data_IF_787677623470
#
_entry.id   IF_787677623470
#
_cell.length_a   1.000
_cell.length_b   1.000
_cell.length_c   1.000
_cell.angle_alpha   90.00
_cell.angle_beta   90.00
_cell.angle_gamma   90.00
#
_symmetry.space_group_name_H-M   'P 1'
#
loop_
_entity.id
_entity.type
_entity.pdbx_description
1 polymer ?
#
# COMPACT_ATOMS: atom_id res chain seq x y z
N UNK A 1 16.58 13.70 -10.51
CA UNK A 1 15.31 13.51 -9.76
C UNK A 1 14.04 13.85 -10.67
N UNK A 2 14.09 14.31 -12.25
CA UNK A 2 12.68 13.77 -12.85
C UNK A 2 12.61 12.73 -13.10
N UNK A 3 13.60 11.72 -13.24
CA UNK A 3 14.03 10.35 -13.97
C UNK A 3 13.53 9.73 -12.80
N UNK A 4 14.46 9.62 -11.46
CA UNK A 4 13.59 8.97 -9.96
C UNK A 4 11.65 9.25 -10.04
N UNK A 5 11.23 10.34 -10.67
CA UNK A 5 10.00 10.25 -10.31
C UNK A 5 9.25 9.47 -11.32
N UNK A 6 9.74 9.75 -12.57
CA UNK A 6 9.49 8.53 -13.33
C UNK A 6 9.14 7.23 -13.77
N UNK A 7 10.18 6.82 -13.12
CA UNK A 7 10.37 5.24 -12.53
C UNK A 7 10.03 5.11 -11.57
N UNK A 8 9.73 5.34 -10.71
CA UNK A 8 8.44 5.42 -9.59
C UNK A 8 7.16 5.22 -9.77
N UNK A 9 6.53 6.26 -10.71
CA UNK A 9 5.31 6.34 -11.13
C UNK A 9 5.19 4.92 -12.11
N UNK A 10 6.30 4.96 -13.06
CA UNK A 10 6.10 3.40 -13.93
C UNK A 10 6.20 2.34 -12.87
N UNK A 11 7.12 1.86 -11.77
CA UNK A 11 7.34 0.78 -11.18
C UNK A 11 5.93 0.60 -10.02
N UNK A 12 5.11 1.50 -9.63
CA UNK A 12 4.30 1.94 -8.80
C UNK A 12 3.14 0.89 -10.14
N UNK A 13 3.33 1.49 -11.34
CA UNK A 13 1.79 1.01 -12.07
C UNK A 13 1.92 -0.74 -12.36
N UNK A 14 3.63 -0.96 -12.39
CA UNK A 14 3.67 -2.37 -13.11
C UNK A 14 3.49 -3.02 -11.59
N UNK A 15 3.68 -2.84 -10.49
CA UNK A 15 2.78 -3.24 -8.78
C UNK A 15 1.76 -3.51 -9.14
N UNK A 16 0.85 -2.70 -9.74
CA UNK A 16 -0.17 -2.40 -9.44
C UNK A 16 -1.45 -3.97 -10.63
N UNK A 17 -0.46 -3.17 -11.96
CA UNK A 17 -0.91 -4.33 -13.27
C UNK A 17 -0.59 -6.01 -12.37
N UNK A 18 0.54 -6.43 -11.16
CA UNK A 18 1.10 -7.20 -11.28
C UNK A 18 0.19 -8.35 -9.83
N UNK A 19 -0.67 -7.42 -9.47
CA UNK A 19 -1.28 -7.53 -8.60
C UNK A 19 -2.72 -7.92 -9.09
N UNK A 20 -3.19 -6.44 -10.25
CA UNK A 20 -4.58 -7.12 -10.83
C UNK A 20 -4.65 -8.34 -11.94
N UNK A 21 -3.33 -8.80 -12.05
CA UNK A 21 -2.95 -10.50 -12.35
C UNK A 21 -3.50 -11.09 -11.50
N UNK A 22 -3.01 -11.52 -10.26
CA UNK A 22 -3.28 -11.95 -9.44
C UNK A 22 -4.85 -12.29 -8.88
N UNK A 23 -5.03 -11.27 -8.86
CA UNK A 23 -7.10 -10.79 -8.34
C UNK A 23 -7.79 -11.50 -9.60
N UNK A 24 -7.23 -11.12 -10.55
CA UNK A 24 -7.92 -12.00 -11.76
C UNK A 24 -8.29 -13.27 -12.14
N UNK A 25 -7.67 -13.94 -11.56
CA UNK A 25 -7.04 -15.35 -11.55
C UNK A 25 -8.58 -15.89 -10.46
N UNK A 26 -9.39 -15.31 -9.98
CA UNK A 26 -10.18 -15.29 -8.94
C UNK A 26 -11.78 -14.80 -9.42
N UNK A 27 -11.25 -13.63 -9.47
CA UNK A 27 -12.39 -12.42 -9.97
C UNK A 27 -12.10 -11.59 -10.96
N UNK A 28 -12.73 -12.52 -11.94
CA UNK A 28 -11.83 -11.96 -13.72
C UNK A 28 -12.42 -10.71 -14.33
N UNK A 29 -13.27 -10.11 -13.52
CA UNK A 29 -13.99 -8.43 -13.82
C UNK A 29 -13.50 -7.54 -13.16
N UNK A 30 -12.41 -7.99 -12.20
CA UNK A 30 -11.30 -7.04 -11.62
C UNK A 30 -10.72 -5.75 -12.79
N UNK A 31 -10.52 -4.63 -12.21
CA UNK A 31 -9.76 -3.75 -13.39
C UNK A 31 -9.23 -2.30 -12.25
N UNK A 32 -8.41 -1.77 -12.91
CA UNK A 32 -7.63 -0.80 -12.17
C UNK A 32 -8.25 0.60 -12.60
N UNK A 33 -8.52 1.19 -11.40
CA UNK A 33 -8.99 2.41 -11.10
C UNK A 33 -8.30 3.39 -11.74
N UNK A 34 -8.38 4.31 -12.96
CA UNK A 34 -7.12 5.26 -13.39
C UNK A 34 -7.39 6.53 -12.83
N UNK A 35 -6.41 7.94 -12.84
CA UNK A 35 -6.84 9.05 -12.36
C UNK A 35 -6.25 9.24 -11.14
N UNK A 36 -6.48 11.04 -10.45
CA UNK A 36 -5.62 10.96 -9.36
C UNK A 36 -6.15 11.22 -7.75
N UNK A 37 -7.50 11.29 -8.14
CA UNK A 37 -8.16 11.29 -6.81
C UNK A 37 -9.35 10.28 -6.99
N UNK A 38 -8.67 8.92 -6.98
CA UNK A 38 -9.37 7.38 -6.63
C UNK A 38 -9.12 6.88 -5.59
N UNK A 39 -10.21 6.89 -4.78
CA UNK A 39 -10.56 6.02 -3.54
C UNK A 39 -9.62 4.70 -3.11
N UNK A 40 -9.06 3.94 -4.30
CA UNK A 40 -8.32 2.97 -3.86
C UNK A 40 -7.96 2.12 -5.73
N UNK A 41 -6.90 1.48 -6.10
CA UNK A 41 -6.37 1.54 -6.81
C UNK A 41 -6.74 0.35 -7.87
N UNK A 42 -7.83 -0.79 -7.29
CA UNK A 42 -8.09 -1.63 -7.83
C UNK A 42 -9.67 -1.84 -7.53
N UNK A 43 -10.30 -2.03 -8.08
CA UNK A 43 -11.69 -2.71 -7.54
C UNK A 43 -12.36 -3.50 -8.53
N UNK A 44 -12.78 -4.76 -7.04
CA UNK A 44 -13.38 -5.97 -7.96
C UNK A 44 -14.96 -6.16 -7.60
N UNK A 45 -15.62 -5.95 -8.70
CA UNK A 45 -17.30 -6.03 -9.08
C UNK A 45 -17.33 -7.32 -8.51
N UNK A 46 -17.23 -8.46 -8.48
CA UNK A 46 -17.66 -9.53 -8.02
C UNK A 46 -17.92 -9.33 -6.23
N UNK A 47 -16.82 -8.66 -5.36
CA UNK A 47 -16.91 -8.50 -4.18
C UNK A 47 -17.89 -7.09 -3.12
N UNK A 48 -17.68 -6.11 -4.38
CA UNK A 48 -18.08 -5.07 -3.94
C UNK A 48 -16.52 -4.59 -3.42
N UNK A 49 -15.02 -4.39 -3.43
CA UNK A 49 -14.33 -3.99 -2.92
C UNK A 49 -12.61 -3.65 -3.69
N UNK A 50 -12.62 -2.73 -2.74
CA UNK A 50 -11.44 -1.82 -3.23
C UNK A 50 -10.03 -2.50 -2.38
N UNK A 51 -9.19 -2.07 -3.35
CA UNK A 51 -7.80 -2.42 -3.04
C UNK A 51 -6.77 -1.50 -3.30
N UNK A 52 -5.99 -1.43 -2.45
CA UNK A 52 -4.86 -0.19 -2.23
C UNK A 52 -3.66 -0.94 -2.66
N UNK A 53 -2.85 -0.55 -3.26
CA UNK A 53 -1.28 -1.19 -3.50
C UNK A 53 -0.57 -0.78 -2.95
N UNK A 54 0.73 -1.43 -2.48
CA UNK A 54 2.09 -0.27 -2.04
C UNK A 54 2.56 -1.29 -2.50
N UNK A 55 3.83 -0.60 -3.09
CA UNK A 55 5.46 -1.44 -3.33
C UNK A 55 6.03 -0.73 -2.13
N UNK A 56 6.81 -1.89 -1.49
CA UNK A 56 7.75 -1.06 -0.47
C UNK A 56 8.79 -2.40 -0.67
N UNK A 57 9.45 -2.49 -1.13
CA UNK A 57 11.10 -3.13 -2.12
C UNK A 57 12.34 -2.90 -0.61
N UNK A 58 12.05 -1.91 -0.09
CA UNK A 58 13.13 -1.03 0.81
C UNK A 58 12.87 -1.55 2.11
N UNK A 59 11.61 -2.15 1.97
CA UNK A 59 11.75 -3.06 3.65
C UNK A 59 12.59 -4.49 3.47
N UNK A 60 12.78 -4.89 2.55
CA UNK A 60 14.06 -6.13 2.32
C UNK A 60 15.35 -5.81 3.42
N UNK A 61 15.64 -4.30 3.23
CA UNK A 61 17.10 -3.88 3.53
C UNK A 61 17.11 -3.37 5.07
N UNK A 62 15.48 -2.81 5.19
CA UNK A 62 15.43 -1.93 6.62
C UNK A 62 14.53 -3.14 7.67
N UNK A 63 13.66 -3.71 7.13
CA UNK A 63 12.61 -4.69 7.80
C UNK A 63 11.43 -4.39 8.15
N UNK A 64 11.26 -3.03 7.56
CA UNK A 64 10.19 -2.05 8.27
C UNK A 64 9.32 -1.71 6.78
N UNK A 65 7.97 -1.90 6.62
CA UNK A 65 7.13 -0.90 5.93
C UNK A 65 6.91 0.77 6.31
N UNK A 66 6.66 1.42 5.52
CA UNK A 66 6.19 2.75 5.63
C UNK A 66 5.11 2.70 5.06
N UNK A 67 4.23 3.23 6.30
CA UNK A 67 3.04 3.52 6.34
C UNK A 67 2.87 5.19 6.82
N UNK A 68 1.94 6.06 5.73
CA UNK A 68 1.52 7.10 5.62
C UNK A 68 0.76 7.35 6.27
N UNK A 69 0.17 8.10 7.01
CA UNK A 69 -0.84 8.52 7.82
C UNK A 69 -1.09 10.29 7.37
N UNK A 70 -0.23 11.03 7.20
CA UNK A 70 -0.41 12.59 6.81
C UNK A 70 0.50 13.05 5.73
N UNK A 71 -0.17 14.31 4.75
CA UNK A 71 0.85 14.79 4.37
C UNK A 71 0.91 15.93 3.79
N UNK A 72 1.36 16.59 4.66
CA UNK A 72 1.20 18.32 4.31
C UNK A 72 0.50 18.56 6.07
N UNK A 73 0.74 18.14 7.01
CA UNK A 73 -0.19 18.29 7.90
C UNK A 73 -2.10 18.09 7.82
N UNK A 74 -2.07 17.58 7.06
CA UNK A 74 -3.46 16.66 6.80
C UNK A 74 -3.51 15.51 6.62
N UNK A 75 -4.33 14.48 7.49
CA UNK A 75 -4.59 13.29 7.29
C UNK A 75 -4.54 12.25 5.35
N UNK A 76 -3.80 11.67 5.59
CA UNK A 76 -3.50 10.84 4.34
C UNK A 76 -3.36 9.25 4.51
N UNK A 77 -3.16 8.95 3.12
CA UNK A 77 -3.23 7.34 2.64
C UNK A 77 -3.93 6.51 3.88
N UNK A 78 -3.29 5.52 5.20
CA UNK A 78 -4.20 5.02 5.96
C UNK A 78 -4.99 5.93 6.67
N UNK A 79 -5.32 7.33 7.36
CA UNK A 79 -5.72 7.73 7.57
C UNK A 79 -7.39 8.31 6.94
N UNK A 80 -7.03 7.99 5.73
CA UNK A 80 -8.11 8.51 4.98
C UNK A 80 -8.52 7.20 4.09
N UNK A 81 -8.21 5.98 3.89
CA UNK A 81 -8.54 4.91 2.93
C UNK A 81 -9.56 4.78 2.76
N UNK A 82 -10.04 4.30 2.32
CA UNK A 82 -11.68 3.88 1.48
C UNK A 82 -11.85 2.21 1.57
N UNK A 83 -10.02 1.73 1.18
CA UNK A 83 -9.73 0.14 0.57
C UNK A 83 -10.13 -0.83 1.78
N UNK A 84 -11.16 -1.76 0.87
CA UNK A 84 -11.07 -3.12 2.25
C UNK A 84 -9.87 -3.88 2.33
N UNK A 85 -8.88 -3.44 1.41
CA UNK A 85 -7.51 -4.49 2.21
C UNK A 85 -6.53 -3.52 1.16
N UNK A 86 -5.65 -3.58 2.01
CA UNK A 86 -4.35 -3.45 1.62
C UNK A 86 -2.93 -3.91 0.88
N UNK A 87 -2.67 -4.11 0.07
CA UNK A 87 -1.86 -4.70 -0.35
C UNK A 87 -0.09 -4.44 -0.40
N UNK A 88 1.05 -5.35 0.26
CA UNK A 88 2.23 -4.34 -0.26
C UNK A 88 3.18 -5.57 -0.53
N UNK A 89 3.54 -5.25 -1.59
CA UNK A 89 4.69 -6.04 -2.45
C UNK A 89 6.01 -5.41 -1.81
N UNK A 90 6.87 -6.86 -1.27
CA UNK A 90 8.04 -6.32 -0.30
C UNK A 90 9.54 -6.47 -1.47
N UNK A 91 8.83 -6.98 -3.02
CA UNK A 91 9.66 -7.13 -3.80
C UNK A 91 10.25 -8.81 -3.51
N UNK A 92 9.61 -9.78 -2.93
CA UNK A 92 9.38 -11.07 -2.95
C UNK A 92 7.91 -11.28 -2.46
N UNK A 93 7.31 -10.83 -1.75
CA UNK A 93 5.33 -11.74 -1.32
C UNK A 93 4.81 -10.37 -1.57
N UNK A 94 3.18 -10.73 -1.58
CA UNK A 94 2.72 -9.84 -1.56
C UNK A 94 1.92 -10.14 -0.01
N UNK A 95 2.09 -8.68 0.65
CA UNK A 95 1.71 -9.41 1.92
C UNK A 95 -0.13 -8.35 2.06
N UNK A 96 -1.65 -9.90 2.43
CA UNK A 96 -2.92 -8.70 2.31
C UNK A 96 -3.00 -8.57 3.49
N UNK A 97 -3.35 -6.87 4.05
CA UNK A 97 -3.95 -6.52 5.81
C UNK A 97 -5.32 -5.98 5.80
N UNK A 98 -5.90 -5.93 6.23
CA UNK A 98 -7.79 -4.52 6.32
C UNK A 98 -6.46 -3.60 6.74
N UNK A 99 -7.25 -2.36 6.23
CA UNK A 99 -7.01 -1.20 6.89
C UNK A 99 -6.90 -1.09 8.63
N UNK A 100 -8.37 -1.99 8.64
CA UNK A 100 -8.37 -1.71 10.32
C UNK A 100 -7.16 -2.04 11.45
N UNK A 101 -6.60 -3.42 10.99
CA UNK A 101 -5.89 -4.27 11.31
C UNK A 101 -4.48 -3.97 11.42
N UNK A 102 -4.05 -2.90 10.26
CA UNK A 102 -2.85 -2.04 9.67
C UNK A 102 -3.14 -0.81 10.45
N UNK A 103 -4.38 -0.16 11.07
CA UNK A 103 -4.17 1.34 12.22
C UNK A 103 -4.15 0.53 13.70
N UNK A 104 -4.90 -0.34 13.85
CA UNK A 104 -4.68 -1.49 14.81
C UNK A 104 -3.00 -1.15 15.68
N UNK A 105 -2.21 -1.79 14.85
CA UNK A 105 -1.01 -2.73 14.52
C UNK A 105 0.25 -1.06 14.32
N UNK A 106 -0.26 -0.19 13.96
CA UNK A 106 0.56 0.90 14.12
C UNK A 106 1.07 1.36 15.04
N UNK A 107 -0.66 1.76 15.74
CA UNK A 107 -1.14 2.46 17.07
C UNK A 107 -0.34 1.81 18.00
N UNK A 108 0.17 0.35 18.43
CA UNK A 108 0.63 -0.36 19.18
C UNK A 108 2.03 -0.44 18.81
N UNK A 109 2.37 -0.78 18.04
CA UNK A 109 3.76 -0.82 17.88
C UNK A 109 4.95 -0.33 16.80
N UNK A 110 3.71 0.77 16.26
CA UNK A 110 4.48 1.54 14.85
C UNK A 110 5.49 2.59 15.68
N UNK A 111 6.62 2.76 14.79
CA UNK A 111 7.08 4.13 15.17
C UNK A 111 7.04 5.50 13.92
N UNK A 112 6.55 6.23 14.61
CA UNK A 112 6.17 7.44 13.70
C UNK A 112 7.58 8.60 13.56
N UNK A 113 7.42 8.88 12.22
CA UNK A 113 8.72 9.76 11.62
C UNK A 113 7.99 10.29 10.51
N UNK A 114 9.15 11.78 10.68
CA UNK A 114 8.14 13.06 9.61
C UNK A 114 9.27 12.73 9.04
N UNK A 115 9.60 12.98 7.45
CA UNK A 115 9.69 13.23 6.39
C UNK A 115 9.60 14.17 5.28
N UNK A 116 10.48 14.37 4.06
CA UNK A 116 10.22 14.77 3.34
C UNK A 116 10.85 13.40 1.84
N UNK A 117 9.78 13.18 1.26
CA UNK A 117 9.86 11.93 0.20
C UNK A 117 10.51 12.82 -1.03
N UNK A 118 10.92 11.78 -1.98
CA UNK A 118 11.77 12.05 -2.87
C UNK A 118 10.39 12.91 -4.06
N UNK A 119 11.29 14.16 -4.73
CA UNK A 119 10.53 14.78 -5.65
C UNK A 119 9.58 15.15 -4.80
N UNK A 120 8.96 15.45 -3.41
CA UNK A 120 8.18 16.21 -2.58
C UNK A 120 8.99 17.48 -2.22
N UNK A 121 7.99 18.62 -1.56
CA UNK A 121 8.27 19.94 -1.21
C UNK A 121 7.87 20.07 0.03
N UNK A 122 6.90 18.92 0.70
CA UNK A 122 6.06 18.76 1.39
C UNK A 122 6.68 17.44 2.97
N UNK A 123 6.33 17.86 3.94
CA UNK A 123 6.63 16.73 4.94
C UNK A 123 5.31 15.99 4.72
N UNK A 124 5.87 14.40 4.91
CA UNK A 124 4.92 13.27 5.31
C UNK A 124 5.22 12.68 6.96
N UNK A 125 3.88 12.54 7.26
CA UNK A 125 4.09 11.88 8.46
C UNK A 125 3.95 10.42 8.38
N UNK A 126 4.33 9.43 8.95
CA UNK A 126 4.45 7.97 8.74
C UNK A 126 5.11 7.40 9.63
N UNK A 127 4.25 5.57 9.58
CA UNK A 127 4.80 4.78 10.94
C UNK A 127 5.80 4.01 9.56
N UNK A 128 6.70 3.64 10.77
CA UNK A 128 8.12 2.86 10.62
C UNK A 128 7.20 1.27 10.97
N UNK A 129 6.95 0.35 10.22
CA UNK A 129 6.20 -0.73 10.76
C UNK A 129 6.83 -1.78 10.71
N UNK A 130 7.42 -2.88 11.44
CA UNK A 130 7.98 -4.08 11.66
C UNK A 130 7.27 -4.74 10.85
N UNK A 131 7.94 -5.30 9.49
CA UNK A 131 7.09 -6.12 8.81
C UNK A 131 6.68 -7.33 8.99
N UNK A 132 7.51 -7.55 9.53
CA UNK A 132 7.38 -9.26 10.64
C UNK A 132 5.95 -9.04 11.78
N UNK A 133 5.81 -8.12 11.86
CA UNK A 133 4.56 -7.98 12.95
C UNK A 133 3.06 -8.17 11.82
N UNK A 134 3.33 -7.59 10.54
CA UNK A 134 2.61 -7.20 9.90
C UNK A 134 2.01 -8.72 9.26
N UNK A 135 2.85 -9.16 8.93
CA UNK A 135 2.97 -10.44 8.28
C UNK A 135 2.40 -11.80 9.28
N UNK A 136 2.41 -11.77 10.17
CA UNK A 136 2.06 -12.15 11.06
C UNK A 136 0.43 -12.25 11.47
N UNK A 137 -0.11 -11.25 10.86
CA UNK A 137 -1.77 -11.13 11.15
C UNK A 137 -2.11 -10.85 9.91
N UNK A 138 -0.93 -10.80 8.57
CA UNK A 138 -1.62 -10.56 7.02
C UNK A 138 -1.76 -12.01 6.66
N UNK A 139 -2.59 -12.01 5.35
CA UNK A 139 -2.65 -12.89 4.33
C UNK A 139 -1.81 -13.04 3.63
N UNK A 140 -0.64 -14.24 3.17
CA UNK A 140 0.53 -13.89 2.57
C UNK A 140 -0.09 -14.62 0.84
N UNK A 141 0.52 -13.42 0.11
CA UNK A 141 0.31 -14.61 -1.56
C UNK A 141 -1.04 -14.49 -1.85
N UNK A 142 -1.91 -15.15 -0.94
CA UNK A 142 -3.48 -15.30 -1.28
C UNK A 142 -4.37 -14.28 -1.32
N UNK A 143 -5.67 -14.41 -2.43
CA UNK A 143 -6.35 -13.34 -2.39
C UNK A 143 -7.24 -13.64 -1.59
N UNK A 144 -7.96 -12.22 -0.65
CA UNK A 144 -8.91 -12.79 0.46
C UNK A 144 -10.32 -13.43 0.00
N UNK A 145 -10.82 -14.01 1.00
CA UNK A 145 -12.11 -14.80 0.22
C UNK A 145 -13.31 -13.93 0.21
#
# INVERSE_FOLDING_TARGET
MIDTFYKDLKDGKQTENDVLSIIKKKYPKSYIIEGYFKDYDIYVPEKDMGIEVKKDVKSQETGNLVIEVEFNGKPSALSVTKADYWVFYDGNNYIWITPKMLKDLTETCGHVVEFVGNGDTKSKKAYLMPKKLVKDLATLITIPQ
#
